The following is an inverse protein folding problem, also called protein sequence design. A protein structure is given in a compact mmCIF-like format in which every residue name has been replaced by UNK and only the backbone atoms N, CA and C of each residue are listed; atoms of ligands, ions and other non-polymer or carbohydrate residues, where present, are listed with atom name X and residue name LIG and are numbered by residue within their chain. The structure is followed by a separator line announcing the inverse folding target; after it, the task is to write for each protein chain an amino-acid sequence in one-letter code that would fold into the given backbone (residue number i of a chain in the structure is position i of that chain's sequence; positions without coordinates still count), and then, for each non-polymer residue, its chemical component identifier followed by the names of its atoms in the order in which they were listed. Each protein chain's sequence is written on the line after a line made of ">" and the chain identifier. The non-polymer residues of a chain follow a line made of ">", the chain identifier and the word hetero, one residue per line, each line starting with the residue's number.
data_IF_225464250065
#
_entry.id   IF_225464250065
#
_cell.length_a   1.000
_cell.length_b   1.000
_cell.length_c   1.000
_cell.angle_alpha   90.00
_cell.angle_beta   90.00
_cell.angle_gamma   90.00
#
_symmetry.space_group_name_H-M   'P 1'
#
loop_
_entity.id
_entity.type
_entity.pdbx_description
1 polymer ?
#
# COMPACT_ATOMS: atom_id res chain seq x y z
N UNK A 1 -16.78 -23.88 -18.16
CA UNK A 1 -15.98 -22.27 -18.43
C UNK A 1 -16.07 -21.07 -17.97
N UNK A 2 -17.16 -20.66 -17.42
CA UNK A 2 -17.49 -19.26 -16.63
C UNK A 2 -16.95 -19.24 -15.28
N UNK A 3 -17.51 -20.10 -14.49
CA UNK A 3 -16.81 -20.39 -12.93
C UNK A 3 -15.41 -20.46 -12.83
N UNK A 4 -14.36 -21.08 -13.84
CA UNK A 4 -13.22 -20.99 -13.64
C UNK A 4 -12.18 -19.88 -13.86
N UNK A 5 -12.87 -19.22 -15.52
CA UNK A 5 -12.48 -17.86 -15.57
C UNK A 5 -12.21 -16.81 -14.33
N UNK A 6 -13.53 -17.03 -13.90
CA UNK A 6 -13.55 -16.22 -12.68
C UNK A 6 -13.04 -16.31 -11.63
N UNK A 7 -12.48 -17.50 -10.92
CA UNK A 7 -12.10 -17.70 -9.91
C UNK A 7 -10.07 -17.57 -10.21
N UNK A 8 -9.89 -17.88 -11.47
CA UNK A 8 -8.54 -17.83 -11.93
C UNK A 8 -8.73 -16.19 -11.61
N UNK A 9 -9.47 -15.23 -11.87
CA UNK A 9 -9.20 -13.89 -11.76
C UNK A 9 -9.34 -13.46 -10.63
N UNK A 10 -9.71 -13.93 -9.89
CA UNK A 10 -10.31 -13.41 -8.38
C UNK A 10 -8.77 -13.77 -7.56
N UNK A 11 -8.24 -15.05 -7.95
CA UNK A 11 -7.16 -15.50 -7.28
C UNK A 11 -5.75 -14.83 -7.64
N UNK A 12 -5.66 -14.52 -8.93
CA UNK A 12 -4.79 -13.79 -9.86
C UNK A 12 -4.41 -12.14 -8.89
N UNK A 13 -5.76 -12.22 -8.77
CA UNK A 13 -6.20 -10.23 -8.56
C UNK A 13 -5.51 -10.19 -7.44
N UNK A 14 -5.63 -11.20 -6.12
CA UNK A 14 -5.39 -11.04 -4.88
C UNK A 14 -4.07 -10.85 -4.63
N UNK A 15 -3.44 -11.99 -5.85
CA UNK A 15 -1.85 -12.13 -5.45
C UNK A 15 -0.88 -10.99 -6.20
N UNK A 16 -1.14 -10.59 -7.34
CA UNK A 16 -0.73 -9.87 -8.18
C UNK A 16 -1.04 -8.04 -7.36
N UNK A 17 -2.04 -7.73 -6.58
CA UNK A 17 -2.58 -6.75 -6.35
C UNK A 17 -1.29 -6.72 -4.70
N UNK A 18 -1.13 -7.21 -3.80
CA UNK A 18 -0.07 -7.88 -3.00
C UNK A 18 1.12 -7.65 -3.46
N UNK A 19 1.43 -8.40 -5.12
CA UNK A 19 2.72 -8.19 -5.03
C UNK A 19 3.22 -7.20 -5.94
N UNK A 20 2.71 -6.61 -6.35
CA UNK A 20 2.29 -5.02 -6.99
C UNK A 20 2.77 -3.64 -6.23
N UNK A 21 1.69 -4.13 -4.77
CA UNK A 21 1.95 -3.03 -3.77
C UNK A 21 3.28 -3.18 -2.85
N UNK A 22 3.85 -4.36 -2.73
CA UNK A 22 4.81 -4.35 -2.11
C UNK A 22 6.31 -3.73 -3.06
N UNK A 23 5.54 -4.06 -4.15
CA UNK A 23 7.47 -3.41 -5.08
C UNK A 23 7.19 -2.10 -5.30
N UNK A 24 5.91 -1.86 -5.07
CA UNK A 24 5.73 -0.36 -5.04
C UNK A 24 6.52 0.33 -3.85
N UNK A 25 5.98 -0.24 -3.09
CA UNK A 25 6.39 -0.06 -1.64
C UNK A 25 7.99 0.14 -1.34
N UNK A 26 8.56 -0.82 -2.04
CA UNK A 26 10.08 -1.25 -2.21
C UNK A 26 10.78 0.11 -2.89
N UNK A 27 10.12 0.41 -3.80
CA UNK A 27 11.01 1.39 -4.61
C UNK A 27 10.64 2.83 -4.70
N UNK A 28 9.28 3.34 -3.23
CA UNK A 28 9.13 4.40 -3.19
C UNK A 28 9.09 4.83 -1.50
N UNK A 29 9.92 3.56 -0.51
CA UNK A 29 10.49 3.48 0.55
C UNK A 29 10.90 4.99 0.70
N UNK A 30 10.53 5.74 2.30
CA UNK A 30 10.83 6.41 2.58
C UNK A 30 10.55 8.35 2.11
N UNK A 31 9.34 7.95 1.22
CA UNK A 31 8.77 9.14 0.16
C UNK A 31 7.47 8.60 0.30
N UNK A 32 7.01 8.26 0.83
CA UNK A 32 5.07 7.58 0.73
C UNK A 32 4.92 8.09 1.92
N UNK A 33 3.53 8.18 2.69
CA UNK A 33 2.98 8.99 3.55
C UNK A 33 3.24 8.16 5.00
N UNK A 34 3.11 7.08 4.77
CA UNK A 34 3.18 6.23 5.96
C UNK A 34 4.52 6.16 6.58
N UNK A 35 5.50 6.59 5.31
CA UNK A 35 6.99 6.41 6.00
C UNK A 35 7.55 7.54 6.47
N UNK A 36 6.60 8.85 6.40
CA UNK A 36 6.93 10.12 6.72
C UNK A 36 5.94 10.96 7.46
N UNK A 37 5.03 9.83 7.91
CA UNK A 37 4.08 10.62 8.27
C UNK A 37 3.93 11.28 9.77
N UNK A 38 4.49 10.86 10.72
CA UNK A 38 4.85 10.89 11.92
C UNK A 38 6.18 12.14 11.86
N UNK A 39 6.64 12.79 11.07
CA UNK A 39 7.41 14.20 11.11
C UNK A 39 6.05 15.02 11.14
N UNK A 40 5.40 15.01 10.67
CA UNK A 40 4.17 16.49 10.11
C UNK A 40 2.55 16.05 11.39
N UNK A 41 2.65 15.07 11.88
CA UNK A 41 1.78 14.89 13.27
C UNK A 41 2.38 14.94 14.62
N UNK A 42 3.27 14.76 14.77
CA UNK A 42 4.05 15.05 15.82
C UNK A 42 4.12 16.34 15.66
N UNK A 43 5.01 16.70 15.05
CA UNK A 43 4.88 18.40 14.74
C UNK A 43 3.89 19.36 14.56
N UNK A 44 2.63 18.62 14.22
CA UNK A 44 1.59 19.45 14.47
C UNK A 44 0.92 19.33 16.38
N UNK A 45 1.30 18.43 16.63
CA UNK A 45 1.05 18.35 18.30
C UNK A 45 1.70 19.12 18.98
N UNK A 46 3.04 19.33 18.91
CA UNK A 46 3.80 20.49 19.05
C UNK A 46 3.76 21.90 19.36
N UNK A 47 3.08 22.07 17.80
CA UNK A 47 3.01 23.30 17.40
C UNK A 47 1.37 23.42 18.29
N UNK A 48 1.15 23.22 19.06
CA UNK A 48 -0.59 23.70 19.53
C UNK A 48 -0.20 23.26 21.28
N UNK A 49 0.70 22.95 21.30
CA UNK A 49 0.99 22.99 23.07
C UNK A 49 2.51 24.73 23.43
#
# INVERSE_FOLDING_TARGET
>A
MLGFVFATGFAFEMGFNGAMNKYWDYLNRGRQWKDIRHKYVEAADDDEE
#
